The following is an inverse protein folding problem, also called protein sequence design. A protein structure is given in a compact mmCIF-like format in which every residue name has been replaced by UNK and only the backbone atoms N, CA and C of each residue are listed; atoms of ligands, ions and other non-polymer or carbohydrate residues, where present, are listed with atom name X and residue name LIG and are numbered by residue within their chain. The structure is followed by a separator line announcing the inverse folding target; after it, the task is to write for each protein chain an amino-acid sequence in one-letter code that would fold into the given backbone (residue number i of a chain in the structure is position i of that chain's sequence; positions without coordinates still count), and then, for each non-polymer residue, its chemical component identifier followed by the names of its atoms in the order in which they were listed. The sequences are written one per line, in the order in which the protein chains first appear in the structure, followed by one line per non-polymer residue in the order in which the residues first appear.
data_IF_457105491725
#
_entry.id   IF_457105491725
#
_cell.length_a   1.000
_cell.length_b   1.000
_cell.length_c   1.000
_cell.angle_alpha   90.00
_cell.angle_beta   90.00
_cell.angle_gamma   90.00
#
_symmetry.space_group_name_H-M   'P 1'
#
loop_
_entity.id
_entity.type
_entity.pdbx_description
1 polymer ?
#
# COMPACT_ATOMS: atom_id res chain seq x y z
N UNK A 1 21.94 -1.48 40.98
CA UNK A 1 21.80 -1.13 39.29
C UNK A 1 21.16 -2.39 38.32
N UNK A 2 20.50 -2.15 38.29
CA UNK A 2 19.86 -3.30 37.28
C UNK A 2 20.13 -3.15 36.12
N UNK A 3 21.16 -3.35 35.21
CA UNK A 3 21.32 -3.27 34.11
C UNK A 3 19.92 -3.57 32.96
N UNK A 4 19.01 -2.92 32.38
CA UNK A 4 18.01 -3.24 31.77
C UNK A 4 18.58 -3.89 30.55
N UNK A 5 18.63 -5.06 30.28
CA UNK A 5 19.30 -5.91 29.27
C UNK A 5 18.08 -5.30 28.13
N UNK A 6 19.15 -4.74 27.55
CA UNK A 6 18.23 -4.26 26.21
C UNK A 6 18.44 -5.83 25.17
N UNK A 7 16.82 -5.67 24.94
CA UNK A 7 16.54 -7.25 23.84
C UNK A 7 17.05 -6.67 22.09
N UNK A 8 18.02 -6.84 22.27
CA UNK A 8 18.42 -6.40 20.69
C UNK A 8 18.23 -7.33 19.46
N UNK A 9 17.49 -8.13 20.01
CA UNK A 9 17.08 -9.82 19.31
C UNK A 9 15.52 -8.72 18.75
N UNK A 10 14.83 -8.13 19.31
CA UNK A 10 13.23 -7.98 19.36
C UNK A 10 13.54 -6.45 18.98
N UNK A 11 13.80 -5.99 18.08
CA UNK A 11 13.60 -4.29 17.35
C UNK A 11 12.70 -4.03 17.02
N UNK A 12 11.81 -2.92 16.95
CA UNK A 12 10.92 -2.26 15.93
C UNK A 12 11.31 -2.29 14.37
N UNK A 13 12.30 -2.52 14.09
CA UNK A 13 12.61 -2.67 12.91
C UNK A 13 12.20 -3.94 12.05
N UNK A 14 12.48 -5.31 12.42
CA UNK A 14 12.23 -6.03 12.30
C UNK A 14 10.92 -6.61 12.37
N UNK A 15 10.17 -6.17 13.28
CA UNK A 15 8.73 -6.30 13.17
C UNK A 15 7.84 -5.50 12.33
N UNK A 16 8.41 -4.04 11.75
CA UNK A 16 7.52 -3.37 10.73
C UNK A 16 8.31 -3.99 9.76
N UNK A 17 9.17 -4.40 9.04
CA UNK A 17 9.88 -5.12 8.16
C UNK A 17 8.36 -6.68 8.02
N UNK A 18 8.40 -7.17 8.64
CA UNK A 18 7.62 -8.01 8.90
C UNK A 18 6.30 -7.93 8.37
N UNK A 19 5.97 -6.76 9.07
CA UNK A 19 4.30 -6.38 8.97
C UNK A 19 4.23 -5.69 7.22
N UNK A 20 5.26 -5.08 7.15
CA UNK A 20 5.26 -4.48 5.40
C UNK A 20 5.27 -5.38 4.66
N UNK A 21 5.84 -6.59 4.72
CA UNK A 21 5.78 -7.77 4.27
C UNK A 21 4.34 -8.64 3.41
N UNK A 22 3.72 -8.72 5.18
CA UNK A 22 2.51 -9.59 5.17
C UNK A 22 1.70 -8.78 4.81
N UNK A 23 1.80 -7.16 4.27
CA UNK A 23 0.83 -6.44 4.38
C UNK A 23 1.29 -6.22 2.39
N UNK A 24 2.34 -6.08 2.09
CA UNK A 24 2.72 -5.61 0.49
C UNK A 24 1.90 -6.73 -0.33
N UNK A 25 2.63 -8.40 0.45
CA UNK A 25 1.49 -9.61 -0.07
C UNK A 25 -0.09 -9.35 -0.05
N UNK A 26 -0.51 -9.05 0.66
CA UNK A 26 -2.01 -8.88 0.78
C UNK A 26 -2.56 -7.64 -0.34
N UNK A 27 -1.79 -6.92 -0.46
CA UNK A 27 -2.08 -5.71 -0.96
C UNK A 27 -1.66 -5.46 -2.62
N UNK A 28 -1.07 -6.65 -2.93
CA UNK A 28 -0.63 -7.18 -4.32
C UNK A 28 -1.95 -7.94 -5.04
N UNK A 29 -2.71 -8.64 -4.02
CA UNK A 29 -3.77 -9.85 -4.61
C UNK A 29 -4.35 -9.08 -5.54
N UNK A 30 -4.43 -9.27 -6.28
CA UNK A 30 -5.48 -9.12 -7.64
C UNK A 30 -7.00 -8.35 -7.91
N UNK A 31 -7.92 -9.47 -6.17
CA UNK A 31 -8.55 -8.77 -5.68
C UNK A 31 -8.99 -7.50 -4.70
N UNK A 32 -7.06 -7.41 -4.75
CA UNK A 32 -7.15 -6.35 -3.43
C UNK A 32 -7.29 -4.78 -4.78
N UNK A 33 -6.02 -4.92 -5.64
CA UNK A 33 -5.80 -4.09 -6.59
C UNK A 33 -6.73 -3.33 -6.96
N UNK A 34 -7.99 -4.33 -7.72
CA UNK A 34 -8.97 -3.86 -8.24
C UNK A 34 -10.19 -3.10 -7.46
N UNK A 35 -9.45 -2.99 -5.99
CA UNK A 35 -10.16 -2.28 -5.35
C UNK A 35 -10.50 -0.41 -5.09
N UNK A 36 -9.33 -0.14 -5.74
CA UNK A 36 -8.96 1.09 -6.50
C UNK A 36 -9.85 1.66 -7.87
N UNK A 37 -10.24 0.88 -8.22
CA UNK A 37 -10.89 1.31 -9.83
C UNK A 37 -12.30 1.94 -9.04
N UNK A 38 -13.14 1.19 -8.33
CA UNK A 38 -14.36 1.79 -7.69
C UNK A 38 -14.15 2.94 -6.80
N UNK A 39 -13.10 3.18 -5.87
CA UNK A 39 -12.95 4.17 -5.15
C UNK A 39 -12.82 5.36 -6.32
N UNK A 40 -11.80 5.28 -7.35
CA UNK A 40 -11.95 6.48 -8.21
C UNK A 40 -13.29 6.80 -9.22
N UNK A 41 -13.49 5.61 -9.30
CA UNK A 41 -14.70 5.74 -10.30
C UNK A 41 -15.87 6.81 -9.12
N UNK A 42 -16.24 6.43 -7.77
CA UNK A 42 -16.38 7.36 -6.95
C UNK A 42 -16.38 8.95 -6.57
N UNK A 43 -14.98 8.91 -6.12
CA UNK A 43 -14.34 10.55 -6.30
C UNK A 43 -14.50 11.23 -7.79
N UNK A 44 -13.88 10.67 -9.00
CA UNK A 44 -13.96 11.18 -10.15
C UNK A 44 -15.22 11.28 -10.99
N UNK A 45 -16.09 10.75 -10.62
CA UNK A 45 -17.56 9.95 -11.33
C UNK A 45 -16.60 10.08 -12.99
N UNK A 46 -16.23 9.02 -12.80
CA UNK A 46 -15.91 8.81 -14.00
C UNK A 46 -15.53 7.43 -14.38
N UNK A 47 -15.59 6.65 -15.12
CA UNK A 47 -15.02 5.50 -15.60
C UNK A 47 -13.44 4.83 -15.12
N UNK A 48 -13.06 4.17 -14.45
CA UNK A 48 -11.31 3.72 -14.07
C UNK A 48 -10.99 2.79 -14.00
N UNK A 49 -9.88 2.53 -14.44
CA UNK A 49 -9.18 1.25 -14.88
C UNK A 49 -7.85 1.27 -13.97
N UNK A 50 -7.29 0.11 -13.66
CA UNK A 50 -6.11 0.05 -12.63
C UNK A 50 -5.09 -0.07 -13.93
N UNK A 51 -4.01 1.02 -14.21
CA UNK A 51 -3.09 0.55 -15.02
C UNK A 51 -1.77 0.05 -13.98
N UNK A 52 -0.82 -0.76 -14.62
CA UNK A 52 0.33 -1.64 -14.24
C UNK A 52 1.67 -0.55 -14.63
N UNK A 53 2.55 -0.42 -13.94
CA UNK A 53 3.05 -1.69 -12.71
C UNK A 53 2.52 -0.99 -11.92
N UNK A 54 2.29 -1.56 -10.25
CA UNK A 54 2.00 -1.14 -9.05
C UNK A 54 3.58 -0.97 -8.47
N UNK A 55 3.43 0.19 -7.87
CA UNK A 55 4.98 0.39 -7.33
C UNK A 55 5.07 0.47 -5.73
N UNK A 56 5.83 0.07 -4.89
CA UNK A 56 6.14 -0.33 -3.54
C UNK A 56 7.59 0.42 -2.90
N UNK A 57 7.10 1.37 -1.64
CA UNK A 57 8.45 1.84 -0.93
C UNK A 57 7.84 2.72 -0.01
N UNK A 58 8.95 2.66 1.09
CA UNK A 58 8.78 3.69 1.84
C UNK A 58 7.62 3.32 2.78
N UNK A 59 7.15 2.08 2.89
CA UNK A 59 5.69 1.37 3.69
C UNK A 59 4.49 1.70 2.75
N UNK A 60 4.10 1.90 1.59
CA UNK A 60 3.19 2.25 0.83
C UNK A 60 3.16 1.51 -0.56
N UNK A 61 1.78 1.09 -0.62
CA UNK A 61 1.26 0.64 -2.32
C UNK A 61 0.88 1.73 -3.45
N UNK A 62 1.47 1.76 -4.22
CA UNK A 62 0.92 2.97 -5.02
C UNK A 62 0.26 2.88 -6.14
N UNK A 63 -0.90 2.74 -6.26
CA UNK A 63 -1.83 2.08 -7.63
C UNK A 63 -1.85 3.52 -8.74
N UNK A 64 -1.72 3.11 -9.81
CA UNK A 64 -2.24 4.14 -11.00
C UNK A 64 -3.55 3.29 -11.68
N UNK A 65 -4.22 4.99 -11.89
CA UNK A 65 -5.87 4.66 -11.92
C UNK A 65 -5.53 5.41 -13.37
N UNK A 66 -6.35 5.06 -14.69
CA UNK A 66 -6.00 5.49 -15.69
C UNK A 66 -8.01 6.01 -15.59
N UNK A 67 -8.40 7.53 -15.66
CA UNK A 67 -9.56 8.10 -16.07
C UNK A 67 -10.19 8.12 -17.76
N UNK A 68 -10.81 7.43 -18.20
CA UNK A 68 -11.41 6.88 -19.48
C UNK A 68 -11.52 7.94 -20.16
N UNK A 69 -11.94 9.12 -19.62
CA UNK A 69 -12.58 10.43 -19.79
C UNK A 69 -11.89 11.21 -20.56
N UNK A 70 -10.50 11.15 -19.79
CA UNK A 70 -9.56 12.39 -19.22
C UNK A 70 -8.02 12.52 -19.84
N UNK A 71 -8.06 10.74 -20.47
CA UNK A 71 -6.50 10.91 -20.49
C UNK A 71 -5.41 10.81 -19.04
N UNK A 72 -6.01 10.81 -18.27
CA UNK A 72 -5.42 11.79 -16.92
C UNK A 72 -5.05 10.17 -16.17
N UNK A 73 -4.35 10.05 -15.40
CA UNK A 73 -3.65 9.31 -14.01
C UNK A 73 -3.89 9.79 -12.95
N UNK A 74 -4.76 8.67 -11.91
CA UNK A 74 -4.76 9.45 -10.75
C UNK A 74 -3.95 8.20 -9.98
N UNK A 75 -3.02 8.75 -8.82
CA UNK A 75 -2.52 7.68 -7.81
C UNK A 75 -3.48 7.76 -6.57
N UNK A 76 -3.54 6.38 -6.38
CA UNK A 76 -4.05 5.81 -5.30
C UNK A 76 -2.95 5.76 -4.26
N UNK A 77 -2.46 6.05 -3.29
CA UNK A 77 -1.07 5.58 -1.94
C UNK A 77 -2.23 5.52 -1.25
N UNK A 78 -1.82 3.45 -0.89
CA UNK A 78 -2.05 3.07 0.83
C UNK A 78 -1.20 2.72 1.55
N UNK A 79 -1.04 3.56 2.92
CA UNK A 79 -0.12 2.88 3.62
C UNK A 79 0.13 1.92 4.46
N UNK A 80 1.06 0.66 4.23
CA UNK A 80 1.01 -0.27 4.66
C UNK A 80 0.67 -0.77 6.10
N UNK A 81 -0.51 -1.21 6.51
CA UNK A 81 -1.39 -1.33 8.20
C UNK A 81 -0.37 -1.78 9.00
N UNK A 82 -0.56 -1.91 10.39
CA UNK A 82 0.46 -2.37 11.56
C UNK A 82 1.69 -2.18 11.69
N UNK A 83 2.60 -1.04 10.99
CA UNK A 83 3.36 -0.54 11.24
C UNK A 83 2.80 0.07 12.77
N UNK A 84 4.17 -0.09 13.49
CA UNK A 84 4.64 -0.30 14.87
C UNK A 84 5.07 1.29 15.32
#
# INVERSE_FOLDING_TARGET
MAKARQDFDNVAWDKNEEAAEESQERLQLKTTCRLVEPLVEEVFKTPATLHPPISFGGFNVIYHVRLEEHASNVIVRVPCPGLV
#
